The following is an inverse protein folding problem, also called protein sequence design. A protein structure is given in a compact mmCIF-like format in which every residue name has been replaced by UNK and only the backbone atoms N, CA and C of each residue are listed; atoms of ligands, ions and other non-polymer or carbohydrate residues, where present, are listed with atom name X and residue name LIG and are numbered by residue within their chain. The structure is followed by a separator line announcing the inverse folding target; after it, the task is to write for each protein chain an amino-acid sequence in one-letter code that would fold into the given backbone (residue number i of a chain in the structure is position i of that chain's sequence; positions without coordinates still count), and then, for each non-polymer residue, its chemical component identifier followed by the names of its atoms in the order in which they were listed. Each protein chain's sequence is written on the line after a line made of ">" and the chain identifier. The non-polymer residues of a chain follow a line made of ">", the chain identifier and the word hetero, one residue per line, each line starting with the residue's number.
data_IF_798896872286
#
_entry.id   IF_798896872286
#
_cell.length_a   1.000
_cell.length_b   1.000
_cell.length_c   1.000
_cell.angle_alpha   90.00
_cell.angle_beta   90.00
_cell.angle_gamma   90.00
#
_symmetry.space_group_name_H-M   'P 1'
#
loop_
_entity.id
_entity.type
_entity.pdbx_description
1 polymer ?
#
# COMPACT_ATOMS: atom_id res chain seq x y z
N UNK A 1 19.01 12.52 17.27
CA UNK A 1 18.89 12.91 15.63
C UNK A 1 18.30 11.82 15.02
N UNK A 2 17.52 11.35 14.76
CA UNK A 2 17.24 10.30 13.26
C UNK A 2 17.58 10.33 12.40
N UNK A 3 18.69 9.74 11.55
CA UNK A 3 18.63 9.24 10.47
C UNK A 3 18.49 8.43 9.60
N UNK A 4 17.05 8.55 8.80
CA UNK A 4 16.75 7.86 7.93
C UNK A 4 18.03 7.65 6.93
N UNK A 5 18.76 6.58 6.98
CA UNK A 5 19.44 6.03 6.07
C UNK A 5 19.16 5.94 4.41
N UNK A 6 19.25 6.40 3.62
CA UNK A 6 18.71 6.12 2.49
C UNK A 6 18.66 4.72 2.53
N UNK A 7 18.27 3.33 2.24
CA UNK A 7 18.42 2.22 1.56
C UNK A 7 18.98 2.52 0.25
N UNK A 8 19.93 1.83 -0.27
CA UNK A 8 20.57 2.01 -1.68
C UNK A 8 19.09 1.57 -2.51
N UNK A 9 18.35 2.52 -3.09
CA UNK A 9 17.56 2.49 -4.19
C UNK A 9 17.52 3.85 -4.80
N UNK A 10 17.52 3.14 -5.96
CA UNK A 10 17.80 3.74 -7.51
C UNK A 10 17.45 5.26 -7.31
N UNK A 11 18.34 6.49 -7.99
CA UNK A 11 18.10 7.49 -7.96
C UNK A 11 16.46 8.53 -8.49
N UNK A 12 16.66 8.80 -7.08
CA UNK A 12 14.09 9.30 -6.57
C UNK A 12 14.16 10.15 -8.22
N UNK A 13 13.12 9.95 -8.65
CA UNK A 13 12.55 10.70 -9.84
C UNK A 13 12.43 12.10 -9.19
N UNK A 14 12.85 13.40 -9.49
CA UNK A 14 12.59 14.66 -8.88
C UNK A 14 11.25 14.84 -8.53
N UNK A 15 10.15 14.42 -9.04
CA UNK A 15 9.09 14.12 -8.07
C UNK A 15 8.55 13.82 -7.09
N UNK A 16 9.30 12.61 -6.67
CA UNK A 16 8.92 12.04 -5.68
C UNK A 16 9.81 12.57 -4.28
N UNK A 17 10.71 13.64 -4.29
CA UNK A 17 11.63 14.13 -3.22
C UNK A 17 10.85 14.80 -1.79
N UNK A 18 9.88 15.90 -2.97
CA UNK A 18 9.29 16.76 -2.01
C UNK A 18 8.50 15.95 -1.04
N UNK A 19 7.16 14.83 -1.76
CA UNK A 19 6.56 14.12 -1.06
C UNK A 19 7.04 13.37 0.36
N UNK A 20 8.36 12.65 -0.85
CA UNK A 20 8.92 11.74 0.10
C UNK A 20 9.75 12.76 1.67
N UNK A 21 9.63 13.74 1.48
CA UNK A 21 10.08 14.76 2.74
C UNK A 21 8.80 14.94 3.66
N UNK A 22 7.95 15.27 3.09
CA UNK A 22 6.24 15.61 3.78
C UNK A 22 6.72 13.79 4.70
N UNK A 23 6.45 12.52 3.58
CA UNK A 23 6.34 11.55 4.31
C UNK A 23 7.22 11.05 5.27
N UNK A 24 8.44 11.44 5.42
CA UNK A 24 9.57 11.03 5.99
C UNK A 24 9.20 11.89 7.51
N UNK A 25 8.80 13.00 7.40
CA UNK A 25 8.20 13.79 9.10
C UNK A 25 7.01 13.27 9.14
N UNK A 26 6.08 12.53 8.42
CA UNK A 26 5.16 12.24 9.47
C UNK A 26 5.34 10.70 10.07
N UNK A 27 6.03 9.61 9.12
CA UNK A 27 6.57 8.35 9.60
C UNK A 27 7.33 8.96 10.88
N UNK A 28 8.39 9.71 10.95
CA UNK A 28 9.33 10.11 12.23
C UNK A 28 8.27 10.34 13.23
N UNK A 29 6.92 11.01 13.19
CA UNK A 29 6.01 11.38 14.14
C UNK A 29 5.29 10.32 14.73
N UNK A 30 5.35 9.35 13.72
CA UNK A 30 4.29 8.44 14.11
C UNK A 30 5.02 7.28 15.32
N UNK A 31 6.03 6.99 15.09
CA UNK A 31 7.09 6.69 16.19
C UNK A 31 7.13 5.20 15.82
N UNK A 32 6.58 4.32 16.75
CA UNK A 32 5.99 3.24 16.91
C UNK A 32 4.89 2.31 16.36
N UNK A 33 4.30 3.31 15.63
CA UNK A 33 3.10 3.44 15.07
C UNK A 33 3.08 3.23 13.83
N UNK A 34 3.60 2.52 13.68
CA UNK A 34 3.60 1.91 11.67
C UNK A 34 3.88 0.90 11.58
N UNK A 35 3.30 0.90 9.94
CA UNK A 35 3.43 -0.75 9.79
C UNK A 35 4.35 -0.41 7.79
N UNK A 36 5.21 -1.64 7.79
CA UNK A 36 5.79 -1.82 6.65
C UNK A 36 4.39 -2.42 5.46
N UNK A 37 4.74 -1.59 4.51
CA UNK A 37 3.63 -2.38 3.10
C UNK A 37 4.67 -2.54 2.08
N UNK A 38 4.25 -3.14 1.18
CA UNK A 38 4.74 -3.32 -0.03
C UNK A 38 4.03 -2.35 -1.10
N UNK A 39 4.71 -1.34 -1.35
CA UNK A 39 4.32 -0.32 -2.28
C UNK A 39 4.35 -0.45 -3.89
N UNK A 40 3.47 -0.60 -4.50
CA UNK A 40 3.66 -0.98 -6.06
C UNK A 40 3.60 0.38 -6.67
N UNK A 41 4.54 1.42 -6.86
CA UNK A 41 4.83 3.12 -7.32
C UNK A 41 4.29 3.20 -8.59
N UNK A 42 3.25 3.98 -8.96
CA UNK A 42 2.96 4.43 -10.05
C UNK A 42 3.58 4.44 -11.11
N UNK A 43 4.85 4.93 -11.18
CA UNK A 43 5.93 5.69 -12.02
C UNK A 43 7.29 4.95 -11.92
N UNK A 44 7.40 3.35 -10.97
CA UNK A 44 8.49 2.86 -10.30
C UNK A 44 8.72 1.57 -11.41
N UNK A 45 9.10 0.83 -11.03
CA UNK A 45 9.82 -0.40 -11.92
C UNK A 45 10.05 -1.51 -10.76
N UNK A 46 9.72 -1.52 -9.77
CA UNK A 46 9.63 -2.16 -8.84
C UNK A 46 8.73 -2.16 -7.83
N UNK A 47 8.46 -3.05 -7.11
CA UNK A 47 7.65 -2.74 -5.62
C UNK A 47 8.76 -2.54 -4.59
N UNK A 48 8.62 -1.84 -3.71
CA UNK A 48 9.13 -1.31 -2.55
C UNK A 48 8.36 -1.61 -1.21
N UNK A 49 9.50 -1.42 -0.40
CA UNK A 49 9.10 -1.47 1.37
C UNK A 49 8.48 0.05 1.86
N UNK A 50 7.66 0.26 1.89
CA UNK A 50 6.87 2.00 2.97
C UNK A 50 6.90 1.67 4.48
N UNK A 51 7.11 2.55 5.06
CA UNK A 51 6.16 2.73 6.37
C UNK A 51 4.97 3.24 6.48
N UNK A 52 3.46 2.51 6.75
CA UNK A 52 2.15 3.66 6.63
C UNK A 52 2.49 3.96 8.40
N UNK A 53 2.32 5.27 8.49
CA UNK A 53 1.50 5.83 9.84
C UNK A 53 0.34 4.79 10.04
N UNK A 54 -0.11 4.52 11.63
CA UNK A 54 -1.50 4.19 12.01
C UNK A 54 -1.87 4.51 12.67
N UNK A 55 -3.51 5.00 12.98
CA UNK A 55 -3.83 5.09 14.54
C UNK A 55 -4.61 4.13 14.93
N UNK A 56 -5.38 4.19 15.66
CA UNK A 56 -6.57 3.36 16.13
C UNK A 56 -7.33 4.32 15.63
N UNK A 57 -8.83 3.69 14.71
CA UNK A 57 -9.91 4.49 14.49
C UNK A 57 -10.90 4.07 15.77
N UNK A 58 -11.84 5.33 15.91
CA UNK A 58 -12.93 5.15 16.67
C UNK A 58 -14.11 3.89 16.79
N UNK A 59 -14.24 3.91 17.63
CA UNK A 59 -15.13 2.77 18.33
C UNK A 59 -16.67 3.27 17.34
N UNK A 60 -17.08 2.40 16.38
CA UNK A 60 -18.41 2.80 16.08
C UNK A 60 -19.34 2.23 16.95
N UNK A 61 -20.01 3.23 18.02
CA UNK A 61 -20.83 2.61 18.73
C UNK A 61 -21.99 2.04 18.18
N UNK A 62 -22.36 2.49 17.33
CA UNK A 62 -23.50 2.08 16.14
C UNK A 62 -23.03 1.21 14.89
N UNK A 63 -21.52 0.49 15.23
CA UNK A 63 -21.42 0.06 13.97
C UNK A 63 -21.30 -1.86 14.62
N UNK A 64 -21.43 -2.67 14.00
CA UNK A 64 -21.43 -4.22 13.93
C UNK A 64 -20.08 -4.86 14.68
N UNK A 65 -19.18 -4.11 14.45
CA UNK A 65 -17.86 -5.03 15.31
C UNK A 65 -17.53 -4.31 16.75
N UNK A 66 -17.92 -2.97 17.06
CA UNK A 66 -17.52 -2.78 18.36
C UNK A 66 -16.03 -2.85 18.61
N UNK A 67 -15.33 -2.56 17.91
CA UNK A 67 -13.85 -3.19 17.80
C UNK A 67 -12.81 -2.04 17.15
N UNK A 68 -11.78 -1.71 17.90
CA UNK A 68 -10.53 -0.98 17.26
C UNK A 68 -10.40 -1.70 15.78
N UNK A 69 -10.21 -0.57 15.14
CA UNK A 69 -9.29 -1.01 14.02
C UNK A 69 -7.88 -0.10 13.42
N UNK A 70 -6.99 -0.73 12.75
CA UNK A 70 -6.49 0.54 12.27
C UNK A 70 -6.21 1.39 11.13
N UNK A 71 -6.66 2.76 11.40
CA UNK A 71 -6.51 3.85 10.64
C UNK A 71 -5.28 4.14 9.86
N UNK A 72 -5.69 3.98 8.82
CA UNK A 72 -3.78 4.47 7.87
C UNK A 72 -3.93 5.23 7.77
N UNK A 73 -2.87 6.12 7.90
CA UNK A 73 -2.75 7.07 7.00
C UNK A 73 -2.24 7.17 5.47
N UNK A 74 -3.17 7.17 4.92
CA UNK A 74 -2.98 6.71 3.46
C UNK A 74 -3.06 7.97 2.56
N UNK A 75 -3.28 8.91 3.14
CA UNK A 75 -3.63 10.52 2.34
C UNK A 75 -2.49 10.93 1.31
N UNK A 76 -1.05 10.55 1.46
CA UNK A 76 0.12 10.46 1.00
C UNK A 76 -0.07 9.35 -0.47
N UNK A 77 -1.05 8.45 -0.43
CA UNK A 77 -0.39 7.38 -1.71
C UNK A 77 -1.36 7.38 -2.23
N UNK A 78 -3.15 8.00 -1.67
CA UNK A 78 -4.40 7.82 -2.28
C UNK A 78 -4.84 8.70 -2.45
N UNK A 79 -5.87 9.19 -3.37
CA UNK A 79 -6.93 10.74 -3.62
C UNK A 79 -7.92 9.73 -4.23
N UNK A 80 -9.11 9.38 -3.61
CA UNK A 80 -10.33 8.26 -3.66
C UNK A 80 -11.05 7.62 -2.52
N UNK A 81 -11.90 6.70 -3.45
CA UNK A 81 -12.38 5.24 -2.72
C UNK A 81 -11.43 4.48 -3.40
N UNK A 82 -11.20 3.37 -1.90
CA UNK A 82 -10.40 1.84 -2.61
C UNK A 82 -10.92 1.12 -1.92
N UNK A 83 -10.26 -0.04 -2.47
CA UNK A 83 -10.92 -1.81 -2.24
C UNK A 83 -10.33 -2.36 -1.06
N UNK A 84 -10.16 -3.11 -0.31
CA UNK A 84 -9.24 -3.60 0.22
C UNK A 84 -9.96 -5.46 -0.12
N UNK A 85 -8.58 -5.73 -0.74
CA UNK A 85 -9.03 -7.46 -1.22
C UNK A 85 -8.52 -8.01 -0.05
N UNK A 86 -8.57 -8.79 0.68
CA UNK A 86 -8.25 -9.83 1.16
C UNK A 86 -8.23 -11.31 1.02
N UNK A 87 -6.86 -11.73 0.83
CA UNK A 87 -6.69 -13.29 -0.10
C UNK A 87 -5.61 -13.96 1.31
N UNK A 88 -6.55 -14.65 2.21
CA UNK A 88 -5.83 -15.11 3.22
C UNK A 88 -5.41 -14.65 4.83
N UNK A 89 -4.06 -14.02 4.20
CA UNK A 89 -3.58 -12.87 5.35
C UNK A 89 -3.05 -11.87 4.74
N UNK A 90 -3.15 -11.57 2.72
CA UNK A 90 -2.81 -10.31 2.51
C UNK A 90 -3.84 -9.62 2.39
N UNK A 91 -3.97 -8.49 2.70
CA UNK A 91 -4.26 -7.12 2.39
C UNK A 91 -3.92 -6.28 1.22
N UNK A 92 -4.93 -6.27 -0.15
CA UNK A 92 -4.49 -5.31 -0.49
C UNK A 92 -5.23 -3.89 -0.86
N UNK A 93 -4.95 -2.80 -0.75
CA UNK A 93 -5.50 -1.37 -0.98
C UNK A 93 -4.80 -1.20 -2.44
N UNK A 94 -6.55 -0.54 -3.16
CA UNK A 94 -5.91 0.33 -5.01
C UNK A 94 -7.14 0.52 -4.94
N UNK A 95 -6.86 1.79 -5.77
CA UNK A 95 -8.04 2.40 -6.75
C UNK A 95 -8.71 1.55 -7.39
N UNK A 96 -9.65 1.32 -7.28
CA UNK A 96 -10.93 1.06 -8.26
C UNK A 96 -11.43 1.08 -8.87
N UNK A 97 -11.40 2.84 -9.29
CA UNK A 97 -12.11 3.98 -9.77
C UNK A 97 -11.05 4.69 -11.16
N UNK A 98 -9.82 3.74 -11.20
CA UNK A 98 -8.59 4.35 -12.04
C UNK A 98 -9.10 4.62 -13.45
N UNK A 99 -9.96 3.72 -13.80
CA UNK A 99 -10.41 3.95 -14.89
C UNK A 99 -11.52 5.35 -14.91
N UNK A 100 -11.69 5.64 -14.64
CA UNK A 100 -12.71 7.09 -14.08
C UNK A 100 -12.26 8.44 -13.77
N UNK A 101 -11.50 8.44 -12.95
CA UNK A 101 -10.53 9.60 -12.31
C UNK A 101 -9.81 9.73 -12.82
N UNK A 102 -8.94 9.11 -13.90
CA UNK A 102 -8.12 9.84 -14.72
C UNK A 102 -6.60 9.45 -13.55
N UNK A 103 -6.51 8.04 -12.46
CA UNK A 103 -5.52 7.60 -12.19
C UNK A 103 -4.53 7.20 -13.17
N UNK A 104 -3.24 7.41 -13.14
CA UNK A 104 -2.32 6.82 -14.27
C UNK A 104 -2.40 5.18 -14.00
N UNK A 105 -1.67 4.64 -14.88
CA UNK A 105 -1.57 3.39 -14.95
C UNK A 105 -0.45 2.79 -14.30
N UNK A 106 -0.31 1.95 -14.09
CA UNK A 106 0.58 1.64 -12.75
C UNK A 106 1.61 0.58 -13.48
N UNK A 107 3.11 1.44 -13.80
CA UNK A 107 4.23 0.70 -14.43
C UNK A 107 4.87 -0.44 -13.45
N UNK A 108 5.23 -0.02 -12.42
CA UNK A 108 5.31 -0.74 -11.59
C UNK A 108 4.83 -2.82 -11.81
N UNK A 109 3.69 -2.79 -11.59
CA UNK A 109 2.09 -3.42 -11.85
C UNK A 109 2.66 -4.06 -13.38
N UNK A 110 2.66 -3.42 -14.21
CA UNK A 110 3.20 -4.01 -15.97
C UNK A 110 4.65 -4.45 -16.20
N UNK A 111 5.65 -4.27 -15.08
CA UNK A 111 7.23 -4.46 -15.07
C UNK A 111 6.79 -5.96 -14.22
N UNK A 112 6.31 -5.94 -13.16
CA UNK A 112 6.04 -7.57 -12.37
C UNK A 112 5.85 -7.97 -13.18
N UNK A 113 4.51 -8.00 -13.62
CA UNK A 113 2.92 -9.02 -14.75
C UNK A 113 3.83 -9.15 -15.49
N UNK A 114 5.17 -8.64 -16.58
CA UNK A 114 5.36 -8.63 -18.06
C UNK A 114 4.04 -8.13 -18.65
N UNK A 115 3.21 -7.39 -18.37
CA UNK A 115 2.34 -7.15 -18.75
C UNK A 115 1.24 -8.33 -19.36
N UNK A 116 1.24 -9.78 -18.60
CA UNK A 116 0.28 -10.69 -18.84
C UNK A 116 -0.75 -10.44 -17.87
N UNK A 117 -1.02 -9.99 -16.97
CA UNK A 117 -1.99 -9.53 -16.15
C UNK A 117 -3.22 -8.99 -16.70
N UNK A 118 -4.29 -9.74 -16.78
CA UNK A 118 -5.81 -9.31 -17.21
C UNK A 118 -6.35 -8.13 -16.96
N UNK A 119 -6.62 -7.68 -15.94
CA UNK A 119 -6.90 -6.28 -15.20
C UNK A 119 -5.58 -5.22 -15.46
N UNK A 120 -5.62 -4.17 -15.85
CA UNK A 120 -4.97 -3.22 -16.03
C UNK A 120 -5.12 -2.24 -14.20
N UNK A 121 -4.19 -2.56 -13.48
CA UNK A 121 -3.86 -1.94 -12.53
C UNK A 121 -3.62 -0.49 -12.57
N UNK A 122 -4.51 0.85 -11.87
CA UNK A 122 -3.67 1.91 -11.67
C UNK A 122 -3.37 2.30 -10.18
N UNK A 123 -3.18 4.12 -10.39
CA UNK A 123 -2.72 4.23 -9.24
C UNK A 123 -1.52 3.67 -8.08
N UNK A 124 -1.54 3.63 -6.68
CA UNK A 124 -0.15 3.10 -6.18
C UNK A 124 -0.70 2.22 -4.94
N UNK A 125 -1.14 1.01 -5.88
CA UNK A 125 -1.32 -0.27 -5.00
C UNK A 125 -0.57 -0.73 -4.44
N UNK A 126 -1.20 -1.12 -2.59
CA UNK A 126 -0.66 -1.49 -1.14
C UNK A 126 -1.06 -2.40 -0.91
N UNK A 127 0.07 -2.90 -0.11
CA UNK A 127 -0.43 -4.43 0.46
C UNK A 127 0.15 -4.67 1.28
N UNK A 128 -0.65 -5.15 2.48
CA UNK A 128 -0.58 -5.46 4.01
C UNK A 128 -0.27 -6.84 4.53
N UNK A 129 -0.25 -6.98 5.83
CA UNK A 129 -0.94 -8.28 6.40
C UNK A 129 -2.29 -8.47 7.00
N UNK A 130 -2.99 -8.77 7.03
CA UNK A 130 -4.08 -8.88 7.41
C UNK A 130 -4.01 -10.20 9.04
N UNK A 131 -4.66 -9.08 10.01
CA UNK A 131 -4.78 -10.41 11.19
C UNK A 131 -5.67 -11.38 11.46
N UNK A 132 -6.02 -11.53 10.05
CA UNK A 132 -7.35 -12.35 10.24
C UNK A 132 -8.43 -12.04 8.60
N UNK A 133 -9.32 -12.91 8.68
CA UNK A 133 -10.65 -12.43 7.74
C UNK A 133 -11.78 -12.42 8.55
N UNK A 134 -12.39 -11.76 8.24
CA UNK A 134 -12.34 -10.38 8.05
C UNK A 134 -11.79 -9.60 9.24
N UNK A 135 -10.33 -8.78 9.16
CA UNK A 135 -10.05 -7.83 9.74
C UNK A 135 -9.52 -6.66 9.01
N UNK A 136 -9.94 -5.38 10.16
CA UNK A 136 -9.02 -4.28 9.79
C UNK A 136 -8.09 -3.99 11.11
N UNK A 137 -7.34 -4.69 10.74
CA UNK A 137 -6.41 -5.32 12.22
C UNK A 137 -5.37 -5.40 11.25
N UNK A 138 -3.91 -5.08 10.36
CA UNK A 138 -2.45 -5.31 10.11
C UNK A 138 -1.20 -5.67 10.58
N UNK A 139 -0.64 -6.16 9.95
CA UNK A 139 0.70 -6.40 10.96
C UNK A 139 1.77 -6.39 9.97
N UNK A 140 2.94 -6.14 9.74
CA UNK A 140 4.18 -5.81 8.81
C UNK A 140 4.39 -6.70 7.42
N UNK A 141 3.78 -6.05 6.64
CA UNK A 141 4.17 -6.92 5.16
C UNK A 141 5.69 -7.34 4.80
N UNK A 142 6.50 -8.66 4.64
CA UNK A 142 7.47 -9.36 4.41
C UNK A 142 7.64 -9.20 3.02
N UNK A 143 8.73 -8.75 1.99
CA UNK A 143 8.64 -8.65 0.98
C UNK A 143 9.20 -9.71 0.31
N UNK A 144 10.21 -11.05 0.69
CA UNK A 144 10.71 -12.08 0.89
C UNK A 144 9.33 -12.85 0.21
N UNK A 145 8.19 -13.01 1.55
CA UNK A 145 7.32 -14.13 1.58
C UNK A 145 6.49 -13.68 0.66
N UNK A 146 5.92 -12.16 0.47
CA UNK A 146 4.47 -11.89 -0.10
C UNK A 146 4.61 -11.70 -1.09
N UNK A 147 5.53 -10.73 -1.87
CA UNK A 147 5.52 -10.68 -2.57
C UNK A 147 5.32 -11.19 -4.48
N UNK A 148 5.67 -12.32 -3.78
CA UNK A 148 5.37 -13.49 -4.67
C UNK A 148 3.84 -14.49 -5.09
N UNK A 149 3.32 -14.09 -3.90
CA UNK A 149 1.98 -14.31 -3.77
C UNK A 149 1.15 -12.87 -4.32
N UNK A 150 1.51 -12.04 -4.08
CA UNK A 150 0.91 -10.85 -4.77
C UNK A 150 0.69 -11.00 -6.28
N UNK A 151 2.10 -11.00 -6.69
CA UNK A 151 2.25 -10.99 -8.47
C UNK A 151 0.86 -12.39 -9.04
N UNK A 152 1.28 -13.41 -8.40
CA UNK A 152 0.24 -14.14 -8.48
C UNK A 152 -1.19 -13.68 -8.83
N UNK A 153 -1.73 -12.99 -7.44
CA UNK A 153 -2.83 -12.07 -7.08
C UNK A 153 -3.26 -11.59 -8.73
N UNK A 154 -2.02 -10.67 -8.32
CA UNK A 154 -2.38 -9.59 -9.31
C UNK A 154 -2.45 -10.07 -11.03
N UNK A 155 -2.36 -11.12 -11.18
CA UNK A 155 -2.05 -12.01 -12.36
C UNK A 155 -3.18 -12.67 -12.86
N UNK A 156 -3.79 -13.16 -11.44
CA UNK A 156 -5.00 -13.78 -11.66
C UNK A 156 -6.20 -12.88 -11.40
N UNK A 157 -6.33 -11.53 -11.18
CA UNK A 157 -7.27 -10.91 -10.87
C UNK A 157 -8.58 -10.31 -12.34
N UNK A 158 -9.75 -11.59 -11.99
CA UNK A 158 -10.76 -11.41 -12.84
C UNK A 158 -10.32 -12.49 -13.95
N UNK A 159 -9.11 -13.52 -13.80
CA UNK A 159 -9.47 -14.54 -14.62
C UNK A 159 -10.88 -15.39 -14.33
#
# INVERSE_FOLDING_TARGET
>A
QFRCTPAPLQAPSTVDWSIHKVYCKRVSAAGSKTIDAILFGVHETKPRLIKIPWLYGPIDEDGYSGRPWHNLDEELWFSGDYFLCTLCTLAMLYDDNFMTNDSPINRCHQVVTQGKAVHPWGGNPLALRALGVPSDLYDDAVMEEDLAPLIQYLMDYRK
#
